data_IF_557846368674
#
_entry.id   IF_557846368674
#
_cell.length_a   1.000
_cell.length_b   1.000
_cell.length_c   1.000
_cell.angle_alpha   90.00
_cell.angle_beta   90.00
_cell.angle_gamma   90.00
#
_symmetry.space_group_name_H-M   'P 1'
#
loop_
_entity.id
_entity.type
_entity.pdbx_description
1 polymer ?
#
# COMPACT_ATOMS: atom_id res chain seq x y z
N UNK A 1 -7.23 -8.71 44.30
CA UNK A 1 -5.86 -8.53 43.46
C UNK A 1 -6.79 -8.57 41.81
N UNK A 2 -7.01 -7.82 40.81
CA UNK A 2 -6.74 -7.70 39.84
C UNK A 2 -5.91 -7.34 38.24
N UNK A 3 -5.56 -8.15 37.98
CA UNK A 3 -4.40 -8.23 36.83
C UNK A 3 -5.20 -7.33 35.48
N UNK A 4 -4.50 -6.25 36.01
CA UNK A 4 -4.48 -5.31 34.73
C UNK A 4 -4.59 -5.74 33.43
N UNK A 5 -5.19 -4.96 33.19
CA UNK A 5 -4.96 -4.97 30.64
C UNK A 5 -4.45 -4.60 30.46
N UNK A 6 -3.45 -5.35 29.58
CA UNK A 6 -2.72 -4.64 28.98
C UNK A 6 -3.26 -3.83 28.00
N UNK A 7 -2.95 -2.60 27.74
CA UNK A 7 -3.00 -1.87 27.20
C UNK A 7 -2.16 -2.19 25.70
N UNK A 8 -2.97 -2.18 24.48
CA UNK A 8 -2.44 -2.32 22.88
C UNK A 8 -1.41 -1.28 22.71
N UNK A 9 -0.56 -0.93 22.41
CA UNK A 9 -0.66 0.53 21.40
C UNK A 9 -1.10 0.01 19.97
N UNK A 10 -2.19 0.60 19.81
CA UNK A 10 -2.79 0.48 18.33
C UNK A 10 -2.58 1.43 17.81
N UNK A 11 -1.12 1.63 16.81
CA UNK A 11 -0.46 1.76 15.74
C UNK A 11 -1.42 2.13 15.35
N UNK A 12 -1.55 3.11 14.43
CA UNK A 12 -2.48 3.49 13.01
C UNK A 12 -2.05 2.67 12.12
N UNK A 13 -1.88 1.49 12.36
CA UNK A 13 -1.41 0.81 10.70
C UNK A 13 -2.63 1.51 9.85
N UNK A 14 -1.76 1.88 9.12
CA UNK A 14 -2.61 2.22 7.42
C UNK A 14 -2.97 1.02 7.01
N UNK A 15 -3.73 0.29 7.45
CA UNK A 15 -4.60 -1.09 7.64
C UNK A 15 -4.97 -1.59 6.33
N UNK A 16 -4.14 -1.05 5.09
CA UNK A 16 -4.46 -1.52 3.79
C UNK A 16 -3.17 -2.94 3.53
N UNK A 17 -3.82 -3.98 3.44
CA UNK A 17 -2.56 -5.13 2.82
C UNK A 17 -3.02 -5.32 1.20
N UNK A 18 -1.98 -4.78 0.48
CA UNK A 18 -2.13 -4.64 -1.11
C UNK A 18 -2.08 -6.31 -1.85
N UNK A 19 -2.90 -6.76 -2.32
CA UNK A 19 -2.97 -7.48 -2.88
C UNK A 19 -2.13 -7.15 -4.47
N UNK A 20 -0.70 -8.29 -4.81
CA UNK A 20 -0.27 -8.35 -6.07
C UNK A 20 -1.81 -8.68 -7.05
N UNK A 21 -1.03 -7.72 -7.71
CA UNK A 21 -2.19 -7.98 -9.11
C UNK A 21 -1.65 -9.12 -10.30
N UNK A 22 -0.80 -9.94 -10.04
CA UNK A 22 -0.04 -10.91 -10.83
C UNK A 22 -0.28 -12.47 -10.39
N UNK A 23 -0.36 -12.35 -8.35
CA UNK A 23 -0.87 -13.56 -7.41
C UNK A 23 -1.91 -13.59 -6.92
N UNK A 24 -2.06 -12.86 -6.63
CA UNK A 24 -3.27 -12.25 -5.32
C UNK A 24 -2.84 -12.51 -4.32
N UNK A 25 -1.36 -12.47 -3.67
CA UNK A 25 -1.26 -12.91 -2.52
C UNK A 25 -1.14 -11.79 -1.67
N UNK A 26 -1.74 -11.74 -0.39
CA UNK A 26 -1.44 -10.43 0.42
C UNK A 26 -0.46 -9.73 0.90
N UNK A 27 0.29 -8.38 0.48
CA UNK A 27 1.66 -8.36 0.88
C UNK A 27 1.59 -6.84 1.88
N UNK A 28 2.51 -6.42 2.64
CA UNK A 28 2.30 -5.19 3.70
C UNK A 28 2.26 -3.83 2.35
N UNK A 29 1.61 -3.11 2.79
CA UNK A 29 1.23 -1.61 2.32
C UNK A 29 2.71 -0.98 1.87
N UNK A 30 3.85 -0.91 2.45
CA UNK A 30 5.18 -0.54 2.54
C UNK A 30 5.79 -1.55 0.94
N UNK A 31 5.57 -2.66 0.81
CA UNK A 31 6.34 -3.56 -0.51
C UNK A 31 6.33 -3.17 -1.44
N UNK A 32 7.17 -3.13 -1.55
CA UNK A 32 8.00 -2.79 -3.09
C UNK A 32 7.94 -3.74 -4.22
N UNK A 33 7.73 -4.70 -3.41
CA UNK A 33 7.93 -6.33 -4.37
C UNK A 33 7.04 -7.28 -3.17
N UNK A 34 6.44 -8.22 -4.29
CA UNK A 34 5.23 -9.37 -3.68
C UNK A 34 6.26 -10.24 -2.91
N UNK A 35 6.33 -10.68 -1.93
CA UNK A 35 7.03 -11.68 -1.22
C UNK A 35 6.64 -13.11 -1.66
N UNK A 36 5.85 -13.13 -2.28
CA UNK A 36 5.57 -14.18 -2.44
C UNK A 36 6.06 -15.09 -4.52
N UNK A 37 5.75 -14.08 -5.15
CA UNK A 37 5.93 -14.00 -6.68
C UNK A 37 7.50 -13.40 -7.22
N UNK A 38 7.69 -12.33 -6.68
CA UNK A 38 8.66 -10.99 -6.85
C UNK A 38 8.39 -10.23 -7.80
N UNK A 39 7.07 -10.26 -7.96
CA UNK A 39 6.65 -8.75 -8.98
C UNK A 39 6.41 -7.33 -8.24
N UNK A 40 6.92 -6.72 -9.09
CA UNK A 40 6.63 -5.45 -8.09
C UNK A 40 5.29 -4.94 -7.79
N UNK A 41 4.68 -4.37 -7.14
CA UNK A 41 3.97 -3.73 -6.37
C UNK A 41 3.69 -2.12 -6.31
N UNK A 42 2.54 -1.99 -6.97
CA UNK A 42 2.47 -0.61 -7.03
C UNK A 42 1.54 -0.10 -6.10
N UNK A 43 1.43 0.89 -5.30
CA UNK A 43 0.91 1.09 -3.87
C UNK A 43 -0.16 2.56 -4.96
N UNK A 44 -0.95 2.27 -4.06
CA UNK A 44 -2.60 3.35 -4.75
C UNK A 44 -1.69 4.32 -4.90
N UNK A 45 -2.55 5.13 -6.24
CA UNK A 45 -1.76 6.54 -6.63
C UNK A 45 -0.79 6.75 -7.44
N UNK A 46 0.34 5.70 -7.21
CA UNK A 46 1.62 5.75 -8.35
C UNK A 46 1.14 6.10 -9.91
N UNK A 47 2.20 6.56 -10.09
CA UNK A 47 2.45 6.96 -11.69
C UNK A 47 3.07 6.48 -12.23
N UNK A 48 2.95 5.15 -12.95
CA UNK A 48 4.03 4.33 -13.68
C UNK A 48 4.58 5.16 -14.80
N UNK A 49 4.16 6.28 -15.33
CA UNK A 49 4.87 7.09 -16.06
C UNK A 49 5.83 7.96 -15.81
N UNK A 50 5.64 8.43 -14.60
CA UNK A 50 6.64 9.66 -14.26
C UNK A 50 7.20 9.32 -12.84
N UNK A 51 6.66 8.03 -11.91
CA UNK A 51 7.24 8.09 -10.64
C UNK A 51 6.56 8.40 -9.39
N UNK A 52 5.73 9.39 -9.93
CA UNK A 52 4.71 10.00 -8.75
C UNK A 52 4.07 9.36 -8.09
N UNK A 53 3.86 10.09 -6.75
CA UNK A 53 2.65 9.25 -5.98
C UNK A 53 1.74 10.25 -6.16
N UNK A 54 0.13 10.18 -6.13
CA UNK A 54 -0.88 10.27 -6.18
C UNK A 54 -1.22 10.69 -5.07
N UNK A 55 -2.24 11.50 -4.71
CA UNK A 55 -3.35 11.25 -3.64
C UNK A 55 -4.14 10.08 -3.94
N UNK A 56 -4.78 9.61 -2.80
CA UNK A 56 -5.82 7.78 -2.95
C UNK A 56 -7.05 8.66 -3.88
N UNK A 57 -7.72 7.96 -4.83
CA UNK A 57 -9.04 8.22 -6.03
C UNK A 57 -8.22 9.04 -6.84
N UNK A 58 -7.41 9.69 -6.88
CA UNK A 58 -7.00 10.25 -8.60
C UNK A 58 -6.85 9.41 -9.76
N UNK A 59 -7.82 9.62 -10.40
CA UNK A 59 -7.48 9.06 -11.72
C UNK A 59 -6.25 9.55 -12.57
N UNK A 60 -6.32 10.62 -12.48
CA UNK A 60 -5.02 10.92 -13.61
C UNK A 60 -3.52 11.67 -12.37
N UNK A 61 -2.51 11.34 -13.20
CA UNK A 61 -1.43 12.10 -11.97
C UNK A 61 -1.70 13.78 -12.47
N UNK A 62 -1.32 14.25 -11.22
CA UNK A 62 -0.75 15.67 -10.59
C UNK A 62 0.42 16.29 -11.26
N UNK A 63 1.49 15.24 -11.88
CA UNK A 63 2.66 15.75 -11.86
C UNK A 63 2.94 15.75 -13.56
N UNK A 64 2.68 14.61 -14.24
CA UNK A 64 2.49 14.38 -15.76
C UNK A 64 0.78 14.46 -16.58
N UNK A 65 0.07 13.97 -16.29
CA UNK A 65 -1.01 14.19 -16.40
C UNK A 65 -1.64 12.87 -16.90
N UNK A 66 -1.00 11.85 -16.85
CA UNK A 66 -0.79 10.35 -17.15
C UNK A 66 -2.27 9.62 -16.41
N UNK A 67 -2.71 8.67 -16.93
CA UNK A 67 -3.72 8.22 -16.41
C UNK A 67 -3.21 7.24 -15.46
N UNK A 68 -3.66 6.70 -14.05
CA UNK A 68 -3.39 5.96 -12.88
C UNK A 68 -3.47 4.72 -12.61
#
# INVERSE_FOLDING_TARGET
AAPNTAVQPQQPAISGEIKCRKCQASNPPAAKFCMNCAAKIVPPGFCEACSALNPAGAKFCTNCGGKL
#
